data_IF_088744855334
#
_entry.id   IF_088744855334
#
_cell.length_a   1.000
_cell.length_b   1.000
_cell.length_c   1.000
_cell.angle_alpha   90.00
_cell.angle_beta   90.00
_cell.angle_gamma   90.00
#
_symmetry.space_group_name_H-M   'P 1'
#
loop_
_entity.id
_entity.type
_entity.pdbx_description
1 polymer ?
#
# COMPACT_ATOMS: atom_id res chain seq x y z
N UNK A 1 39.61 75.06 -40.44
CA UNK A 1 38.41 74.52 -41.63
C UNK A 1 38.94 72.85 -41.09
N UNK A 2 37.42 72.68 -41.05
CA UNK A 2 37.48 71.11 -41.05
C UNK A 2 37.69 70.09 -40.12
N UNK A 3 37.17 69.64 -39.15
CA UNK A 3 37.02 68.88 -38.14
C UNK A 3 37.01 67.21 -38.20
N UNK A 4 37.25 66.59 -37.27
CA UNK A 4 37.44 65.34 -37.42
C UNK A 4 37.46 64.69 -36.11
N UNK A 5 36.22 64.55 -35.43
CA UNK A 5 35.72 63.78 -34.27
C UNK A 5 36.10 62.47 -34.23
N UNK A 6 36.71 61.80 -33.03
CA UNK A 6 36.86 60.40 -32.83
C UNK A 6 36.14 60.08 -32.38
N UNK A 7 35.50 58.76 -32.48
CA UNK A 7 35.06 57.72 -32.02
C UNK A 7 35.75 56.68 -31.61
N UNK A 8 35.86 56.36 -30.38
CA UNK A 8 36.01 55.29 -29.57
C UNK A 8 35.41 55.41 -27.70
N UNK A 9 35.23 54.15 -27.53
CA UNK A 9 34.83 53.84 -26.65
C UNK A 9 33.54 53.53 -26.04
N UNK A 10 33.13 52.36 -26.50
CA UNK A 10 32.21 52.27 -25.36
C UNK A 10 31.18 50.69 -25.80
N UNK A 11 32.19 49.51 -25.73
CA UNK A 11 31.94 47.91 -25.36
C UNK A 11 32.37 47.38 -24.71
N UNK A 12 32.98 47.93 -23.13
CA UNK A 12 33.48 46.60 -21.98
C UNK A 12 32.50 46.52 -20.68
N UNK A 13 32.01 46.80 -20.99
CA UNK A 13 30.93 46.85 -19.76
C UNK A 13 29.46 45.99 -19.52
N UNK A 14 29.15 45.43 -20.73
CA UNK A 14 28.28 44.91 -21.04
C UNK A 14 27.75 43.08 -20.95
N UNK A 15 29.78 42.59 -20.93
CA UNK A 15 29.56 41.33 -21.29
C UNK A 15 29.69 40.87 -19.67
N UNK A 16 30.88 41.99 -18.70
CA UNK A 16 30.67 41.32 -17.19
C UNK A 16 29.36 41.48 -16.58
N UNK A 17 28.79 42.11 -16.96
CA UNK A 17 26.91 42.31 -15.81
C UNK A 17 26.18 40.92 -16.60
N UNK A 18 26.43 40.56 -17.59
CA UNK A 18 26.01 38.87 -18.25
C UNK A 18 26.34 38.18 -17.59
N UNK A 19 27.63 37.55 -17.18
CA UNK A 19 28.40 36.09 -16.65
C UNK A 19 27.78 36.59 -15.33
N UNK A 20 27.63 37.48 -14.79
CA UNK A 20 27.77 37.43 -13.17
C UNK A 20 25.94 37.51 -12.67
N UNK A 21 25.09 37.69 -13.94
CA UNK A 21 23.65 37.46 -13.56
C UNK A 21 23.37 35.65 -13.97
N UNK A 22 24.29 35.13 -14.68
CA UNK A 22 24.12 34.14 -15.19
C UNK A 22 24.82 33.00 -14.25
N UNK A 23 25.56 33.21 -13.59
CA UNK A 23 26.31 32.26 -12.63
C UNK A 23 25.81 32.95 -11.07
N UNK A 24 24.95 33.60 -10.53
CA UNK A 24 23.33 33.99 -9.72
C UNK A 24 22.61 33.29 -9.78
N UNK A 25 22.26 32.93 -10.80
CA UNK A 25 21.04 31.90 -11.42
C UNK A 25 21.30 30.79 -11.43
N UNK A 26 22.50 30.05 -11.18
CA UNK A 26 22.64 28.80 -11.08
C UNK A 26 23.14 27.88 -9.53
N UNK A 27 23.44 29.17 -8.53
CA UNK A 27 23.24 28.79 -7.53
C UNK A 27 21.97 28.61 -6.65
N UNK A 28 21.08 29.55 -7.47
CA UNK A 28 19.52 29.57 -6.45
C UNK A 28 18.29 28.32 -6.92
N UNK A 29 19.13 26.70 -7.73
CA UNK A 29 18.20 26.34 -8.08
C UNK A 29 18.61 24.64 -7.26
N UNK A 30 19.15 25.05 -6.35
CA UNK A 30 19.80 23.82 -5.34
C UNK A 30 19.35 23.41 -4.12
N UNK A 31 18.34 24.07 -3.85
CA UNK A 31 17.23 23.39 -2.72
C UNK A 31 15.86 23.38 -2.67
N UNK A 32 15.21 23.18 -4.47
CA UNK A 32 14.19 22.19 -4.29
C UNK A 32 14.10 20.78 -3.53
N UNK A 33 13.86 20.73 -2.39
CA UNK A 33 13.86 19.34 -1.75
C UNK A 33 12.90 18.73 -2.89
N UNK A 34 13.58 17.44 -3.06
CA UNK A 34 12.98 16.61 -3.89
C UNK A 34 11.61 16.07 -3.25
N UNK A 35 10.72 16.35 -3.69
CA UNK A 35 9.27 15.47 -3.41
C UNK A 35 9.46 14.22 -3.82
N UNK A 36 9.70 13.53 -3.42
CA UNK A 36 9.55 12.12 -4.39
C UNK A 36 8.31 11.97 -4.00
N UNK A 37 7.38 11.78 -5.36
CA UNK A 37 5.76 10.82 -5.05
C UNK A 37 6.02 9.46 -5.22
N UNK A 38 5.41 8.81 -3.86
CA UNK A 38 5.95 7.29 -3.93
C UNK A 38 4.70 6.95 -4.42
N UNK A 39 3.43 6.31 -3.71
CA UNK A 39 2.45 5.89 -4.04
C UNK A 39 1.56 7.30 -4.33
N UNK A 40 0.62 7.12 -5.45
CA UNK A 40 0.08 7.73 -5.80
C UNK A 40 -1.05 8.55 -5.07
N UNK A 41 -0.84 9.73 -5.21
CA UNK A 41 -1.41 10.78 -4.14
C UNK A 41 -0.68 11.15 -2.53
N UNK A 42 0.21 10.16 -2.09
CA UNK A 42 1.20 10.17 -0.91
C UNK A 42 2.36 11.46 -1.33
N UNK A 43 2.29 12.08 -0.02
CA UNK A 43 3.51 13.26 -0.14
C UNK A 43 3.68 12.74 1.94
N UNK A 44 5.48 12.79 1.94
CA UNK A 44 5.85 12.52 2.70
C UNK A 44 6.58 13.08 2.81
N UNK A 45 6.93 14.59 3.76
CA UNK A 45 7.68 15.41 3.81
C UNK A 45 9.23 15.49 4.41
N UNK A 46 10.07 15.89 4.61
CA UNK A 46 11.62 15.58 5.07
C UNK A 46 11.41 15.17 6.45
N UNK A 47 10.60 15.55 7.75
CA UNK A 47 9.93 15.28 8.56
C UNK A 47 9.64 14.09 9.04
N UNK A 48 9.05 13.63 7.72
CA UNK A 48 8.45 12.79 7.81
C UNK A 48 6.67 12.81 8.11
N UNK A 49 6.45 13.42 8.09
CA UNK A 49 4.68 13.84 7.85
C UNK A 49 4.31 13.36 6.60
N UNK A 50 3.17 12.96 6.83
CA UNK A 50 2.10 12.01 6.11
C UNK A 50 0.73 12.57 5.70
N UNK A 51 0.81 13.04 4.32
CA UNK A 51 -0.45 13.32 3.51
C UNK A 51 -0.61 12.77 2.89
N UNK A 52 -1.58 12.54 2.10
CA UNK A 52 -2.65 11.97 1.08
C UNK A 52 -3.19 13.09 0.71
N UNK A 53 -3.05 13.19 -1.00
CA UNK A 53 -3.82 13.68 -1.89
C UNK A 53 -4.44 12.99 -3.26
N UNK A 54 -5.76 13.31 -3.42
CA UNK A 54 -6.07 12.85 -4.60
C UNK A 54 -5.81 13.74 -5.92
N UNK A 55 -5.24 12.62 -6.39
CA UNK A 55 -4.63 13.16 -7.90
C UNK A 55 -5.47 12.96 -9.03
N UNK A 56 -6.62 13.98 -9.45
CA UNK A 56 -7.49 13.64 -10.41
C UNK A 56 -7.53 14.16 -11.67
N UNK A 57 -7.66 13.79 -12.55
CA UNK A 57 -7.70 14.11 -14.09
C UNK A 57 -9.42 13.99 -14.29
N UNK A 58 -9.42 15.53 -14.09
CA UNK A 58 -11.25 15.26 -14.27
C UNK A 58 -11.86 15.55 -15.76
N UNK A 59 -10.87 15.39 -16.84
CA UNK A 59 -11.00 15.33 -18.34
C UNK A 59 -10.89 14.02 -18.88
N UNK A 60 -9.96 12.98 -17.80
CA UNK A 60 -9.75 11.72 -18.74
C UNK A 60 -8.70 12.08 -19.98
N UNK A 61 -8.59 13.01 -20.38
CA UNK A 61 -7.18 13.43 -21.43
C UNK A 61 -6.28 12.47 -20.97
N UNK A 62 -5.83 12.62 -19.85
CA UNK A 62 -3.83 12.50 -19.53
C UNK A 62 -4.02 10.85 -20.06
N UNK A 63 -5.27 10.10 -19.09
CA UNK A 63 -5.52 8.83 -19.45
C UNK A 63 -5.69 8.05 -20.67
N UNK A 64 -6.54 8.74 -21.42
CA UNK A 64 -6.30 8.02 -22.92
C UNK A 64 -5.13 8.34 -23.70
N UNK A 65 -4.48 9.18 -23.61
CA UNK A 65 -3.14 9.79 -24.04
C UNK A 65 -1.73 8.16 -23.33
N UNK A 66 -2.30 8.57 -22.14
CA UNK A 66 -1.18 7.16 -21.40
C UNK A 66 -1.37 5.97 -21.75
N UNK A 67 -2.88 5.57 -21.90
CA UNK A 67 -3.37 4.19 -22.40
C UNK A 67 -2.75 4.30 -23.92
N UNK A 68 -2.93 4.80 -24.79
CA UNK A 68 -2.55 5.15 -26.36
C UNK A 68 -1.04 4.59 -26.37
N UNK A 69 -0.67 5.51 -25.47
CA UNK A 69 1.21 5.30 -25.80
C UNK A 69 1.66 3.81 -25.25
N UNK A 70 1.00 3.71 -24.26
CA UNK A 70 1.79 2.38 -23.60
C UNK A 70 0.92 0.95 -24.71
N UNK A 71 -0.43 1.34 -25.13
CA UNK A 71 -0.75 0.10 -26.06
C UNK A 71 0.12 0.38 -27.24
N UNK A 72 0.43 1.06 -27.71
CA UNK A 72 1.64 0.91 -28.91
C UNK A 72 3.01 0.22 -28.56
N UNK A 73 3.80 0.98 -26.94
CA UNK A 73 4.83 0.37 -26.62
C UNK A 73 5.08 -1.56 -26.25
N UNK A 74 3.73 -1.67 -25.28
CA UNK A 74 3.90 -2.73 -24.91
C UNK A 74 3.95 -3.78 -25.45
N UNK A 75 4.52 -5.01 -25.56
CA UNK A 75 3.94 -6.33 -26.25
C UNK A 75 2.96 -6.88 -26.41
N UNK A 76 3.04 -7.45 -27.58
CA UNK A 76 1.05 -7.69 -28.06
C UNK A 76 0.81 -9.04 -26.94
N UNK A 77 1.59 -10.49 -26.39
CA UNK A 77 1.32 -11.27 -25.77
C UNK A 77 0.99 -10.40 -24.24
N UNK A 78 1.96 -9.59 -23.55
CA UNK A 78 1.73 -8.40 -22.19
C UNK A 78 0.35 -7.81 -22.33
N UNK A 79 -0.44 -7.54 -23.37
CA UNK A 79 -1.36 -6.43 -23.33
C UNK A 79 -2.86 -7.60 -23.49
N UNK A 80 -2.37 -9.09 -24.04
CA UNK A 80 -3.51 -9.83 -24.04
C UNK A 80 -4.34 -10.11 -22.48
N UNK A 81 -5.15 -9.91 -22.61
CA UNK A 81 -6.00 -10.18 -21.34
C UNK A 81 -5.88 -11.89 -20.83
N UNK A 82 -5.66 -12.14 -19.87
CA UNK A 82 -5.28 -13.60 -19.05
C UNK A 82 -5.83 -13.44 -18.35
N UNK A 83 -6.99 -14.88 -18.04
CA UNK A 83 -7.37 -14.84 -16.08
C UNK A 83 -6.83 -15.81 -15.76
N UNK A 84 -5.52 -16.27 -16.01
CA UNK A 84 -4.68 -16.86 -15.26
C UNK A 84 -2.57 -17.60 -15.87
N UNK A 85 -2.00 -16.29 -15.79
CA UNK A 85 -1.40 -15.84 -16.00
C UNK A 85 0.18 -16.15 -14.97
N UNK A 86 0.87 -17.06 -15.42
CA UNK A 86 1.43 -17.60 -14.22
C UNK A 86 3.24 -16.78 -14.65
N UNK A 87 3.90 -16.67 -13.47
CA UNK A 87 5.31 -15.86 -13.49
C UNK A 87 6.30 -16.73 -12.57
N UNK A 88 7.29 -17.50 -13.51
CA UNK A 88 7.90 -17.74 -12.71
C UNK A 88 9.01 -16.89 -11.83
N UNK A 89 9.16 -16.96 -10.45
CA UNK A 89 10.50 -15.98 -9.64
C UNK A 89 11.37 -16.03 -9.79
N UNK A 90 11.88 -17.31 -9.78
CA UNK A 90 13.54 -18.00 -9.22
C UNK A 90 13.79 -17.21 -11.14
N UNK A 91 13.59 -18.08 -12.19
CA UNK A 91 13.65 -17.58 -14.08
C UNK A 91 13.37 -16.65 -14.00
N UNK A 92 12.80 -15.68 -13.13
CA UNK A 92 12.58 -13.85 -13.14
C UNK A 92 13.61 -13.51 -12.69
N UNK A 93 14.52 -13.52 -11.53
CA UNK A 93 15.57 -13.66 -10.71
C UNK A 93 16.78 -13.84 -11.53
N UNK A 94 16.64 -14.59 -12.22
CA UNK A 94 17.88 -15.78 -13.24
C UNK A 94 18.16 -13.98 -14.15
N UNK A 95 17.13 -14.03 -14.78
CA UNK A 95 16.82 -13.27 -16.40
C UNK A 95 17.30 -11.63 -16.35
N UNK A 96 16.27 -11.26 -14.47
CA UNK A 96 17.27 -9.69 -14.62
C UNK A 96 19.03 -9.90 -14.08
N UNK A 97 19.07 -10.94 -13.30
CA UNK A 97 20.89 -10.98 -12.87
C UNK A 97 21.58 -11.14 -14.32
N UNK A 98 21.13 -11.34 -15.50
CA UNK A 98 21.63 -11.68 -17.32
C UNK A 98 21.71 -9.88 -17.53
N UNK A 99 20.34 -9.21 -17.30
CA UNK A 99 19.95 -8.22 -17.73
C UNK A 99 21.02 -6.63 -16.89
N UNK A 100 21.09 -6.98 -15.59
CA UNK A 100 21.90 -6.13 -14.76
C UNK A 100 23.50 -6.45 -15.35
N UNK A 101 23.85 -7.91 -15.73
CA UNK A 101 25.27 -8.28 -15.87
C UNK A 101 25.22 -7.27 -17.42
N UNK A 102 24.66 -7.49 -18.13
CA UNK A 102 24.64 -6.74 -19.59
C UNK A 102 24.22 -4.95 -19.41
N UNK A 103 24.43 -4.44 -18.12
CA UNK A 103 24.12 -2.64 -18.03
C UNK A 103 22.98 -2.51 -18.35
N UNK A 104 21.77 -3.09 -19.21
CA UNK A 104 20.62 -2.90 -19.35
C UNK A 104 19.23 -2.89 -18.10
N UNK A 105 18.58 -1.54 -18.37
CA UNK A 105 17.17 -1.26 -17.25
C UNK A 105 16.70 -2.81 -17.11
N UNK A 106 15.59 -2.64 -15.55
CA UNK A 106 15.02 -3.28 -15.73
C UNK A 106 13.22 -2.77 -16.60
N UNK A 107 13.18 -4.16 -17.82
CA UNK A 107 12.08 -3.95 -18.73
C UNK A 107 10.90 -4.05 -18.09
N UNK A 108 9.72 -2.90 -18.45
CA UNK A 108 8.42 -2.68 -18.06
C UNK A 108 7.91 -3.83 -17.38
N UNK A 109 8.01 -4.85 -18.44
CA UNK A 109 7.09 -6.54 -18.21
C UNK A 109 7.42 -6.81 -16.78
N UNK A 110 8.83 -6.37 -16.38
CA UNK A 110 9.07 -7.52 -15.15
C UNK A 110 8.92 -6.14 -14.38
N UNK A 111 9.35 -5.33 -14.00
CA UNK A 111 8.89 -4.55 -12.97
C UNK A 111 7.38 -4.77 -12.83
N UNK A 112 6.54 -4.81 -13.34
CA UNK A 112 4.96 -5.18 -13.34
C UNK A 112 4.32 -6.85 -13.53
N UNK A 113 5.58 -7.46 -13.08
CA UNK A 113 5.12 -9.03 -13.14
C UNK A 113 4.15 -9.49 -14.02
N UNK A 114 4.55 -9.33 -15.28
CA UNK A 114 4.03 -9.40 -16.47
C UNK A 114 2.78 -9.06 -16.81
N UNK A 115 2.37 -7.96 -15.96
CA UNK A 115 0.50 -7.28 -15.52
C UNK A 115 -0.39 -8.11 -14.68
N UNK A 116 0.41 -8.99 -13.93
CA UNK A 116 -0.38 -9.92 -13.21
C UNK A 116 -1.60 -8.50 -11.99
N UNK A 117 -2.65 -8.51 -11.93
CA UNK A 117 -3.39 -7.65 -11.02
C UNK A 117 -3.78 -8.41 -9.21
N UNK A 118 -3.26 -9.67 -9.51
CA UNK A 118 -3.44 -10.30 -8.03
C UNK A 118 -2.67 -11.74 -8.38
N UNK A 119 -2.72 -11.99 -7.15
CA UNK A 119 -1.81 -13.62 -6.78
C UNK A 119 -2.96 -14.28 -6.24
N UNK A 120 -3.70 -15.42 -7.46
CA UNK A 120 -4.46 -16.29 -6.67
C UNK A 120 -4.16 -17.67 -6.64
N UNK A 121 -3.17 -17.76 -7.08
CA UNK A 121 -1.96 -19.66 -6.70
C UNK A 121 -0.55 -19.16 -6.62
N UNK A 122 0.08 -20.23 -5.62
CA UNK A 122 1.10 -20.05 -5.72
C UNK A 122 1.30 -21.76 -6.16
N UNK A 123 2.66 -22.35 -7.39
CA UNK A 123 3.19 -23.43 -7.55
C UNK A 123 4.29 -23.64 -7.64
N UNK A 124 4.81 -25.02 -6.88
CA UNK A 124 5.90 -25.28 -6.67
C UNK A 124 6.30 -26.38 -8.00
N UNK A 125 6.96 -26.65 -9.35
CA UNK A 125 6.87 -27.54 -10.14
C UNK A 125 8.95 -28.43 -9.42
N UNK A 126 8.29 -29.42 -9.15
CA UNK A 126 10.00 -30.43 -9.19
C UNK A 126 10.44 -30.70 -9.81
N UNK A 127 9.75 -30.71 -11.23
CA UNK A 127 10.98 -31.49 -12.61
C UNK A 127 11.84 -30.39 -13.07
N UNK A 128 11.29 -28.66 -12.64
CA UNK A 128 11.66 -27.87 -13.40
C UNK A 128 12.60 -26.69 -12.49
N UNK A 129 12.45 -27.34 -11.25
CA UNK A 129 12.60 -26.64 -9.98
C UNK A 129 12.17 -24.74 -9.90
N UNK A 130 10.57 -24.88 -10.71
CA UNK A 130 10.33 -23.58 -10.63
C UNK A 130 9.12 -23.24 -9.45
N UNK A 131 9.39 -22.20 -9.03
CA UNK A 131 8.33 -21.50 -8.03
C UNK A 131 7.70 -20.29 -8.92
N UNK A 132 6.56 -20.32 -9.16
CA UNK A 132 5.63 -19.60 -9.78
C UNK A 132 4.01 -18.73 -9.03
N UNK A 133 3.75 -18.20 -9.30
CA UNK A 133 2.66 -17.26 -8.70
C UNK A 133 2.03 -17.11 -9.39
N UNK A 134 0.48 -17.31 -9.57
CA UNK A 134 -0.05 -17.17 -10.72
C UNK A 134 -1.99 -16.05 -10.85
N UNK A 135 -2.14 -15.70 -11.82
CA UNK A 135 -3.70 -14.64 -11.44
C UNK A 135 -4.04 -14.30 -12.77
N UNK A 136 -5.15 -13.55 -12.52
CA UNK A 136 -5.20 -12.30 -13.97
C UNK A 136 -4.53 -11.80 -13.85
N UNK A 137 -4.35 -11.20 -15.53
CA UNK A 137 -3.42 -10.48 -15.90
C UNK A 137 -3.77 -9.81 -17.09
N UNK A 138 -3.29 -8.27 -17.34
CA UNK A 138 -3.62 -7.88 -18.42
C UNK A 138 -2.26 -6.70 -18.70
N UNK A 139 -2.39 -6.55 -20.18
CA UNK A 139 -1.48 -5.01 -20.88
C UNK A 139 -1.89 -3.66 -19.56
N UNK A 140 -0.99 -3.20 -18.93
CA UNK A 140 -0.96 -2.12 -18.40
C UNK A 140 -0.77 -0.78 -18.22
N UNK A 141 -0.79 0.55 -17.57
CA UNK A 141 -0.67 2.10 -18.88
C UNK A 141 -0.35 2.64 -16.91
N UNK A 142 0.08 3.58 -16.76
CA UNK A 142 0.76 4.37 -15.96
C UNK A 142 -0.82 6.07 -15.81
N UNK A 143 -1.81 5.94 -15.07
CA UNK A 143 -2.80 6.27 -14.68
C UNK A 143 -2.23 7.91 -14.24
N UNK A 144 -3.51 8.74 -14.36
CA UNK A 144 -3.33 10.35 -13.91
C UNK A 144 -3.12 10.57 -12.68
N UNK A 145 -3.77 8.83 -11.60
CA UNK A 145 -3.55 9.25 -10.34
C UNK A 145 -2.12 8.69 -10.13
N UNK A 146 -0.92 8.65 -10.69
CA UNK A 146 0.01 8.17 -10.74
C UNK A 146 0.42 6.57 -10.29
N UNK A 147 -0.97 5.64 -10.85
CA UNK A 147 -0.68 4.05 -10.66
C UNK A 147 -0.85 3.42 -11.66
N UNK A 148 -0.06 2.18 -11.76
CA UNK A 148 0.25 1.30 -12.62
C UNK A 148 -0.97 0.66 -12.63
N UNK A 149 -2.16 0.63 -13.44
CA UNK A 149 -3.40 0.04 -13.84
C UNK A 149 -3.12 -0.86 -15.39
N UNK A 150 -4.18 -2.07 -14.78
CA UNK A 150 -4.37 -2.46 -16.20
C UNK A 150 -5.73 -1.72 -17.33
N UNK A 151 -5.64 -2.11 -18.04
CA UNK A 151 -5.77 -1.36 -20.14
C UNK A 151 -7.22 -1.46 -19.07
N UNK A 152 -7.81 -2.60 -19.64
CA UNK A 152 -9.49 -3.23 -19.45
C UNK A 152 -10.15 -3.44 -18.00
N UNK A 153 -9.42 -3.58 -17.23
CA UNK A 153 -9.94 -3.33 -15.38
C UNK A 153 -9.97 -2.29 -15.06
N UNK A 154 -9.17 -1.42 -15.10
CA UNK A 154 -8.14 -0.78 -13.99
C UNK A 154 -7.99 -0.75 -12.75
N UNK A 155 -7.68 -2.40 -12.62
CA UNK A 155 -6.83 -2.57 -11.32
C UNK A 155 -5.80 -2.79 -11.30
N UNK A 156 -5.27 -2.17 -9.93
CA UNK A 156 -3.48 -2.23 -10.20
C UNK A 156 -3.23 -3.27 -10.51
N UNK A 157 -2.00 -3.14 -11.05
CA UNK A 157 -0.76 -4.47 -11.47
C UNK A 157 0.18 -4.64 -10.40
N UNK A 158 0.61 -5.92 -10.23
CA UNK A 158 1.52 -5.83 -8.89
C UNK A 158 3.18 -5.96 -9.20
N UNK A 159 3.58 -5.16 -8.30
CA UNK A 159 4.81 -4.87 -8.42
C UNK A 159 5.88 -6.07 -7.92
N UNK A 160 7.20 -5.56 -8.83
CA UNK A 160 8.24 -6.69 -8.37
C UNK A 160 9.04 -6.14 -7.09
N UNK A 161 9.20 -4.78 -6.78
CA UNK A 161 9.46 -4.24 -5.58
C UNK A 161 9.04 -4.80 -4.61
N UNK A 162 7.27 -4.55 -4.94
CA UNK A 162 6.59 -5.05 -3.49
C UNK A 162 6.65 -6.80 -3.51
N UNK A 163 6.90 -7.45 -4.19
CA UNK A 163 6.85 -8.94 -3.83
C UNK A 163 8.16 -8.96 -3.27
N UNK A 164 9.25 -8.64 -3.86
CA UNK A 164 10.89 -8.64 -3.14
C UNK A 164 10.77 -8.41 -1.81
N UNK A 165 9.98 -7.20 -1.28
CA UNK A 165 10.07 -6.80 -0.30
C UNK A 165 9.24 -7.75 0.76
N UNK A 166 7.95 -8.17 -0.03
CA UNK A 166 7.48 -9.82 0.49
C UNK A 166 8.25 -11.14 0.53
N UNK A 167 9.11 -11.39 -0.08
CA UNK A 167 10.39 -12.35 -0.43
C UNK A 167 10.75 -12.07 0.74
N UNK A 168 11.88 -11.46 1.17
CA UNK A 168 12.96 -10.37 2.01
C UNK A 168 12.41 -10.90 3.42
N UNK A 169 10.97 -10.66 3.37
CA UNK A 169 10.57 -10.51 4.56
C UNK A 169 10.34 -12.43 5.11
N UNK A 170 9.76 -13.31 4.18
CA UNK A 170 10.15 -14.60 4.68
C UNK A 170 11.33 -15.67 3.09
N UNK A 171 12.56 -15.22 3.54
CA UNK A 171 13.54 -15.47 2.74
C UNK A 171 14.22 -16.75 3.33
N UNK A 172 14.82 -17.48 2.37
CA UNK A 172 15.57 -19.17 2.91
C UNK A 172 16.06 -18.95 3.82
N UNK A 173 16.83 -18.14 4.34
CA UNK A 173 17.27 -17.75 5.34
C UNK A 173 17.19 -16.66 6.95
N UNK A 174 15.89 -16.22 6.67
CA UNK A 174 15.52 -15.38 7.23
C UNK A 174 14.40 -15.93 8.33
N UNK A 175 14.61 -15.51 9.65
CA UNK A 175 13.30 -15.70 10.71
C UNK A 175 12.43 -15.45 9.95
N UNK A 176 11.32 -16.35 9.89
CA UNK A 176 9.70 -15.61 9.32
C UNK A 176 9.10 -14.46 10.22
N UNK A 177 9.31 -13.61 9.55
CA UNK A 177 8.30 -12.37 9.89
C UNK A 177 7.10 -12.80 10.36
N UNK A 178 6.39 -12.68 11.82
CA UNK A 178 5.07 -12.93 12.21
C UNK A 178 4.62 -12.27 12.05
N UNK A 179 4.58 -10.68 11.75
CA UNK A 179 3.74 -9.65 11.29
C UNK A 179 4.38 -8.77 10.57
N UNK A 180 3.88 -8.33 9.45
CA UNK A 180 3.68 -7.25 8.74
C UNK A 180 2.98 -5.86 9.19
N UNK A 181 3.47 -5.08 9.69
CA UNK A 181 2.24 -4.38 10.30
C UNK A 181 2.07 -2.32 9.87
N UNK A 182 1.43 -1.81 9.76
CA UNK A 182 1.23 -0.20 10.50
C UNK A 182 0.43 0.16 11.54
N UNK A 183 0.67 1.19 12.18
CA UNK A 183 -0.24 1.68 13.21
C UNK A 183 -0.25 3.35 13.18
N UNK A 184 -1.34 3.95 12.87
CA UNK A 184 -1.42 5.41 13.34
C UNK A 184 -1.83 5.53 14.83
N UNK A 185 -1.20 5.96 15.74
CA UNK A 185 -1.32 6.30 17.54
C UNK A 185 -1.23 7.44 17.85
N UNK A 186 -2.65 8.13 18.73
CA UNK A 186 -2.15 9.22 19.44
C UNK A 186 -0.70 9.14 20.13
N UNK A 187 0.17 9.88 20.50
CA UNK A 187 1.04 9.87 21.75
C UNK A 187 0.21 10.05 23.35
N UNK A 188 1.05 9.52 24.25
CA UNK A 188 0.78 9.38 25.60
C UNK A 188 0.32 10.71 25.80
N UNK A 189 0.96 11.68 25.69
CA UNK A 189 1.06 13.09 25.93
C UNK A 189 -0.13 13.74 25.52
N UNK A 190 -0.56 13.22 24.17
CA UNK A 190 -1.97 13.84 23.26
C UNK A 190 -2.79 13.32 23.59
N UNK A 191 -2.92 12.35 24.37
CA UNK A 191 -4.34 11.35 24.89
C UNK A 191 -4.34 12.12 26.31
N UNK A 192 -3.23 12.53 27.49
CA UNK A 192 -3.54 13.34 28.16
C UNK A 192 -3.56 14.58 28.35
N UNK A 193 -3.80 15.38 27.27
CA UNK A 193 -4.06 17.08 26.80
C UNK A 193 -5.66 16.62 26.45
N UNK A 194 -5.84 15.51 25.09
CA UNK A 194 -7.22 15.40 25.20
C UNK A 194 -8.08 15.29 26.18
N UNK A 195 -7.81 14.15 27.31
CA UNK A 195 -8.56 13.86 28.57
C UNK A 195 -8.56 14.98 29.20
N UNK A 196 -7.55 15.98 29.41
CA UNK A 196 -7.77 17.58 29.76
C UNK A 196 -8.71 18.63 29.12
N UNK A 197 -8.61 18.44 27.73
CA UNK A 197 -9.41 19.21 26.69
C UNK A 197 -10.91 19.00 27.08
N UNK A 198 -11.55 17.62 26.87
CA UNK A 198 -12.83 16.57 27.31
C UNK A 198 -13.23 17.28 28.58
N UNK A 199 -12.41 17.53 29.58
CA UNK A 199 -12.75 18.12 31.09
C UNK A 199 -13.22 19.74 31.11
N UNK A 200 -11.98 20.19 29.79
CA UNK A 200 -12.82 21.67 30.19
C UNK A 200 -14.00 22.13 29.53
N UNK A 201 -14.18 21.13 28.28
CA UNK A 201 -15.47 21.12 27.28
C UNK A 201 -16.44 20.98 28.18
N UNK A 202 -16.83 20.15 29.36
CA UNK A 202 -17.34 19.43 29.54
C UNK A 202 -17.96 20.60 31.14
N UNK A 203 -17.26 21.33 31.65
CA UNK A 203 -17.15 22.38 32.17
C UNK A 203 -17.84 23.55 31.53
N UNK A 204 -17.98 23.88 30.41
CA UNK A 204 -18.05 24.94 29.23
C UNK A 204 -19.37 25.01 28.70
N UNK A 205 -20.16 24.40 28.33
CA UNK A 205 -21.50 24.05 28.09
C UNK A 205 -21.53 24.25 26.70
N UNK A 206 -20.52 23.44 26.01
CA UNK A 206 -20.65 23.58 24.19
C UNK A 206 -21.93 23.60 23.72
N UNK A 207 -22.31 23.78 22.31
CA UNK A 207 -23.51 23.62 22.15
C UNK A 207 -22.93 22.77 20.56
N UNK A 208 -24.01 22.69 19.92
CA UNK A 208 -23.80 21.71 18.20
C UNK A 208 -23.32 22.90 17.01
N UNK A 209 -23.72 24.43 17.67
CA UNK A 209 -23.30 25.81 16.97
C UNK A 209 -21.43 25.58 17.09
N UNK A 210 -20.73 24.90 18.59
CA UNK A 210 -19.05 25.00 18.30
C UNK A 210 -18.68 24.26 17.85
N UNK A 211 -19.28 22.75 17.06
CA UNK A 211 -18.31 21.91 16.67
C UNK A 211 -17.11 21.77 16.20
N UNK A 212 -17.14 23.19 15.52
CA UNK A 212 -15.38 23.67 14.58
C UNK A 212 -14.62 24.11 15.56
N UNK A 213 -14.96 24.87 16.87
CA UNK A 213 -14.14 25.11 17.80
C UNK A 213 -13.43 23.48 18.75
N UNK A 214 -14.52 22.85 18.90
CA UNK A 214 -13.95 21.68 19.41
C UNK A 214 -13.48 20.88 18.52
N UNK A 215 -13.42 21.15 17.43
CA UNK A 215 -12.75 19.94 16.29
C UNK A 215 -10.80 20.50 16.69
N UNK A 216 -11.18 21.62 16.64
CA UNK A 216 -9.82 22.45 16.82
C UNK A 216 -8.80 22.36 18.30
N UNK A 217 -9.75 22.36 19.24
CA UNK A 217 -9.40 22.36 20.15
C UNK A 217 -8.73 20.55 21.03
N UNK A 218 -9.88 19.54 19.80
CA UNK A 218 -9.05 18.22 20.12
C UNK A 218 -8.04 17.72 19.19
N UNK A 219 -7.87 18.48 18.18
CA UNK A 219 -6.82 18.67 17.20
C UNK A 219 -5.75 18.71 17.73
N UNK A 220 -5.29 20.17 18.43
CA UNK A 220 -4.63 20.74 18.93
C UNK A 220 -4.12 20.09 20.26
N UNK A 221 -5.33 19.78 21.26
CA UNK A 221 -4.57 18.15 22.22
C UNK A 221 -4.21 17.52 21.80
N UNK A 222 -4.39 16.74 21.15
CA UNK A 222 -3.67 15.64 20.20
C UNK A 222 -2.60 15.64 19.81
N UNK A 223 -2.46 16.78 18.88
CA UNK A 223 -0.90 16.90 18.49
C UNK A 223 -0.68 15.68 17.53
N UNK A 224 0.08 15.95 16.64
CA UNK A 224 0.53 14.92 15.96
C UNK A 224 0.37 13.18 16.23
N UNK A 225 0.03 12.67 15.53
CA UNK A 225 -0.36 11.60 16.23
C UNK A 225 1.01 10.49 14.98
N UNK A 226 1.59 9.42 15.83
CA UNK A 226 2.77 8.45 15.91
C UNK A 226 2.29 7.73 14.61
N UNK A 227 3.16 7.33 13.66
CA UNK A 227 3.34 6.21 12.53
C UNK A 227 3.95 4.78 13.30
N UNK A 228 3.43 4.30 12.83
CA UNK A 228 4.68 3.39 13.21
C UNK A 228 4.77 2.00 12.02
N UNK A 229 5.72 1.50 11.34
CA UNK A 229 5.52 0.37 10.69
C UNK A 229 6.70 -0.70 10.98
N UNK A 230 6.09 -1.97 10.89
CA UNK A 230 6.62 -3.08 11.31
C UNK A 230 7.26 -4.02 10.73
N UNK A 231 8.09 -5.28 10.38
CA UNK A 231 8.16 -6.14 9.53
C UNK A 231 8.66 -6.09 8.30
N UNK A 232 8.57 -4.57 7.22
CA UNK A 232 8.93 -4.42 6.31
C UNK A 232 9.83 -2.94 6.65
N UNK A 233 10.72 -2.46 6.12
CA UNK A 233 10.97 -0.91 5.80
C UNK A 233 10.09 0.38 5.78
N UNK A 234 10.00 1.19 6.14
CA UNK A 234 9.19 1.88 6.57
C UNK A 234 9.48 3.11 5.27
N UNK A 235 10.63 2.90 4.41
CA UNK A 235 11.46 3.50 3.25
C UNK A 235 10.27 2.92 2.10
N UNK A 236 9.72 2.08 2.37
CA UNK A 236 9.51 0.88 0.90
C UNK A 236 8.07 1.71 0.31
N UNK A 237 7.45 1.12 -0.95
CA UNK A 237 6.62 1.75 -1.28
C UNK A 237 5.09 0.89 -0.47
N UNK A 238 5.55 -0.17 0.18
CA UNK A 238 4.59 -1.61 0.56
C UNK A 238 4.20 -0.73 1.87
N UNK A 239 5.29 0.23 2.79
CA UNK A 239 4.91 0.56 3.87
C UNK A 239 3.85 1.70 3.84
N UNK A 240 4.30 2.86 2.53
CA UNK A 240 3.41 3.49 2.20
C UNK A 240 2.14 3.57 1.97
N UNK A 241 1.61 2.46 1.18
CA UNK A 241 0.21 1.63 1.00
C UNK A 241 -0.40 1.00 1.79
N UNK A 242 -0.01 0.81 3.06
CA UNK A 242 -0.40 0.22 4.44
C UNK A 242 -0.88 1.28 5.18
N UNK A 243 -0.08 2.23 5.07
CA UNK A 243 -0.44 3.68 6.04
C UNK A 243 -1.52 4.29 5.54
N UNK A 244 -1.45 4.46 4.18
CA UNK A 244 -2.37 5.05 3.58
C UNK A 244 -3.55 4.38 2.99
N UNK A 245 -3.83 3.03 3.38
CA UNK A 245 -4.80 2.46 3.28
C UNK A 245 -5.66 2.69 4.61
N UNK A 246 -4.54 2.44 5.88
CA UNK A 246 -5.28 2.49 7.42
C UNK A 246 -5.94 4.02 7.73
N UNK A 247 -5.14 5.06 7.12
CA UNK A 247 -5.66 6.36 7.01
C UNK A 247 -6.48 7.06 6.34
N UNK A 248 -6.99 6.30 5.28
CA UNK A 248 -8.31 5.94 4.76
C UNK A 248 -9.71 5.97 5.01
N UNK A 249 -8.91 4.52 5.50
CA UNK A 249 -10.37 3.59 6.17
C UNK A 249 -10.83 4.61 7.69
N UNK A 250 -9.77 4.91 7.97
CA UNK A 250 -10.51 5.88 9.55
C UNK A 250 -11.13 6.79 8.86
N UNK A 251 -11.05 7.58 8.09
CA UNK A 251 -11.48 8.85 7.54
C UNK A 251 -13.13 8.73 6.95
N UNK A 252 -13.07 7.18 6.47
CA UNK A 252 -14.07 6.73 6.00
C UNK A 252 -15.15 6.54 7.56
N UNK A 253 -14.18 5.48 8.25
CA UNK A 253 -15.27 5.13 9.45
C UNK A 253 -15.49 6.18 10.44
N UNK A 254 -14.77 7.74 10.59
CA UNK A 254 -15.61 8.82 11.32
C UNK A 254 -15.79 9.53 10.38
N UNK A 255 -16.36 9.51 9.33
CA UNK A 255 -17.32 10.12 8.46
C UNK A 255 -16.77 11.17 7.67
N UNK A 256 -15.62 11.30 7.47
CA UNK A 256 -14.93 12.52 6.90
C UNK A 256 -14.56 12.14 5.30
N UNK A 257 -14.78 11.05 5.16
CA UNK A 257 -14.52 9.96 3.76
C UNK A 257 -15.41 9.58 3.14
N UNK A 258 -16.16 9.55 2.06
CA UNK A 258 -16.87 8.32 1.74
C UNK A 258 -16.32 7.72 1.00
N UNK A 259 -15.98 6.53 1.25
CA UNK A 259 -16.05 4.96 0.10
C UNK A 259 -16.69 5.14 -1.29
N UNK A 260 -15.90 4.79 -2.23
CA UNK A 260 -16.64 4.96 -3.30
C UNK A 260 -17.98 3.37 -3.74
N UNK A 261 -18.01 2.52 -2.69
CA UNK A 261 -19.29 1.78 -2.46
C UNK A 261 -20.07 2.02 -0.78
N UNK A 262 -21.24 1.61 -0.79
CA UNK A 262 -21.86 2.08 0.24
C UNK A 262 -21.44 1.16 1.70
N UNK A 263 -20.96 1.59 2.50
CA UNK A 263 -20.13 1.03 4.02
C UNK A 263 -20.99 1.73 4.64
N UNK A 264 -21.10 1.48 5.70
CA UNK A 264 -21.95 2.22 6.85
C UNK A 264 -20.66 2.32 7.97
N UNK A 265 -20.52 3.86 8.43
CA UNK A 265 -19.66 4.36 9.28
C UNK A 265 -19.80 3.67 10.55
N UNK A 266 -18.92 4.00 11.19
CA UNK A 266 -19.03 3.60 12.63
C UNK A 266 -19.97 5.22 13.48
N UNK A 267 -19.71 6.31 12.89
CA UNK A 267 -20.23 7.24 13.43
C UNK A 267 -22.00 7.18 12.86
N UNK A 268 -22.62 6.93 11.23
CA UNK A 268 -24.25 6.44 11.59
C UNK A 268 -24.31 5.77 12.24
N UNK A 269 -23.43 4.60 12.93
CA UNK A 269 -23.87 3.49 13.83
C UNK A 269 -24.22 3.98 15.04
N UNK A 270 -23.45 4.62 15.80
CA UNK A 270 -22.69 4.80 16.95
C UNK A 270 -24.05 5.75 17.48
N UNK A 271 -24.68 4.97 18.78
CA UNK A 271 -25.78 5.55 19.46
C UNK A 271 -25.23 6.69 20.83
N UNK A 272 -25.92 7.12 21.24
CA UNK A 272 -25.49 7.94 22.36
C UNK A 272 -25.21 7.91 23.73
N UNK A 273 -25.30 6.46 23.81
CA UNK A 273 -24.91 5.32 24.88
C UNK A 273 -23.26 4.96 24.48
N UNK A 274 -23.14 4.75 23.20
CA UNK A 274 -21.94 4.33 23.01
C UNK A 274 -20.92 5.37 22.64
N UNK A 275 -20.93 6.63 22.60
CA UNK A 275 -20.46 7.56 22.72
C UNK A 275 -20.25 8.40 24.27
N UNK A 276 -21.18 7.83 25.25
CA UNK A 276 -20.81 8.23 26.56
C UNK A 276 -20.07 7.26 27.27
N UNK A 277 -20.04 6.11 26.58
CA UNK A 277 -18.49 5.15 27.26
C UNK A 277 -17.20 5.68 27.02
N UNK A 278 -17.05 6.94 26.02
CA UNK A 278 -15.92 7.55 26.00
C UNK A 278 -14.58 6.73 25.71
N UNK A 279 -14.85 5.48 25.22
CA UNK A 279 -13.78 4.17 24.51
C UNK A 279 -13.13 4.74 23.06
N UNK A 280 -12.20 4.67 23.49
CA UNK A 280 -11.04 5.03 22.06
C UNK A 280 -11.86 3.30 20.95
N UNK A 281 -11.29 3.41 19.96
CA UNK A 281 -12.21 2.53 18.52
C UNK A 281 -10.92 2.13 18.01
N UNK A 282 -10.53 0.90 17.67
CA UNK A 282 -9.23 0.43 16.96
C UNK A 282 -9.98 -0.52 16.34
N UNK A 283 -9.62 0.22 14.58
CA UNK A 283 -9.77 -1.01 13.48
C UNK A 283 -8.82 -1.28 12.73
N UNK A 284 -8.73 -2.81 12.26
CA UNK A 284 -6.88 -2.74 11.60
C UNK A 284 -7.83 -3.73 10.31
N UNK A 285 -6.77 -3.85 9.35
CA UNK A 285 -7.24 -4.75 8.64
C UNK A 285 -6.35 -6.16 8.60
N UNK A 286 -6.67 -7.18 8.49
CA UNK A 286 -6.27 -9.22 8.82
C UNK A 286 -6.42 -9.32 7.39
N UNK A 287 -5.57 -10.76 7.02
CA UNK A 287 -5.84 -11.56 5.71
C UNK A 287 -7.10 -12.13 6.24
N UNK A 288 -7.80 -12.39 5.29
CA UNK A 288 -9.28 -12.95 4.98
C UNK A 288 -9.84 -13.71 3.87
N UNK A 289 -9.22 -14.82 3.44
CA UNK A 289 -9.51 -15.74 2.96
C UNK A 289 -10.90 -16.81 3.36
N UNK A 290 -11.75 -16.99 2.14
CA UNK A 290 -12.55 -17.89 2.43
C UNK A 290 -12.10 -19.62 2.56
N UNK A 291 -11.25 -19.93 2.18
CA UNK A 291 -10.40 -20.99 2.60
C UNK A 291 -8.85 -20.69 1.29
N UNK A 292 -7.62 -20.90 1.97
CA UNK A 292 -6.61 -21.38 1.37
C UNK A 292 -6.33 -23.15 1.42
N UNK A 293 -6.57 -22.92 -0.15
CA UNK A 293 -6.81 -24.21 -0.55
C UNK A 293 -5.14 -25.17 -0.99
N UNK A 294 -4.49 -26.29 -0.93
CA UNK A 294 -3.53 -26.87 -0.89
C UNK A 294 -3.68 -28.13 -1.71
N UNK A 295 -2.94 -28.33 -2.49
CA UNK A 295 -3.16 -29.97 -3.32
C UNK A 295 -2.03 -30.63 -2.30
N UNK A 296 -2.93 -32.12 -2.75
CA UNK A 296 -2.33 -32.86 -1.41
C UNK A 296 -0.80 -33.60 -1.60
N UNK A 297 -0.20 -33.21 -2.45
CA UNK A 297 1.22 -33.34 -2.42
C UNK A 297 2.00 -31.68 -1.69
N UNK A 298 0.76 -30.67 -1.26
CA UNK A 298 1.97 -29.61 -0.74
C UNK A 298 2.39 -28.98 -1.60
N UNK A 299 2.51 -29.23 -2.89
CA UNK A 299 3.01 -28.01 -3.81
C UNK A 299 2.26 -27.41 -4.75
N UNK A 300 0.96 -26.88 -4.15
CA UNK A 300 0.20 -26.02 -5.26
C UNK A 300 -0.76 -25.42 -3.56
N UNK A 301 -0.94 -24.00 -3.95
CA UNK A 301 -2.27 -23.27 -3.38
C UNK A 301 -2.73 -22.38 -4.16
N UNK A 302 -4.12 -22.31 -3.79
CA UNK A 302 -4.64 -21.07 -4.15
C UNK A 302 -5.42 -20.85 -2.76
N UNK A 303 -5.42 -19.21 -3.07
CA UNK A 303 -6.22 -17.93 -2.23
C UNK A 303 -7.17 -18.28 -2.72
N UNK A 304 -8.63 -18.26 -2.29
CA UNK A 304 -10.02 -18.33 -2.69
C UNK A 304 -10.55 -17.11 -1.78
N UNK A 305 -11.54 -16.04 -2.44
CA UNK A 305 -12.37 -15.28 -1.60
C UNK A 305 -11.93 -13.73 -1.23
N UNK A 306 -12.27 -12.85 -0.67
CA UNK A 306 -12.05 -11.51 -0.46
C UNK A 306 -10.47 -10.88 -0.45
N UNK A 307 -9.58 -11.92 0.73
CA UNK A 307 -8.32 -11.68 0.76
C UNK A 307 -8.46 -11.10 2.12
N UNK A 308 -9.15 -9.65 2.40
CA UNK A 308 -9.12 -9.00 3.70
C UNK A 308 -10.58 -8.54 4.20
N UNK A 309 -10.55 -8.42 5.18
CA UNK A 309 -11.31 -8.14 6.85
C UNK A 309 -10.75 -7.07 7.02
N UNK A 310 -11.94 -6.18 8.12
CA UNK A 310 -11.35 -5.12 8.86
C UNK A 310 -12.47 -5.88 10.07
N UNK A 311 -11.32 -5.75 11.22
CA UNK A 311 -11.54 -6.21 12.58
C UNK A 311 -11.37 -5.20 13.07
N UNK A 312 -11.85 -4.96 14.66
CA UNK A 312 -12.06 -3.68 15.91
C UNK A 312 -11.78 -4.17 17.13
N UNK A 313 -11.14 -3.14 17.75
CA UNK A 313 -11.03 -3.39 19.51
C UNK A 313 -11.32 -2.48 19.70
N UNK A 314 -12.43 -1.74 21.04
CA UNK A 314 -12.41 -0.80 21.69
C UNK A 314 -10.80 -0.84 23.06
N UNK A 315 -10.88 0.21 23.31
CA UNK A 315 -9.97 0.32 24.22
C UNK A 315 -9.91 1.38 25.17
N UNK A 316 -9.43 1.41 26.26
CA UNK A 316 -9.91 2.31 27.32
C UNK A 316 -8.10 2.89 27.44
N UNK A 317 -8.70 4.46 28.13
CA UNK A 317 -7.58 5.04 28.29
C UNK A 317 -7.28 5.32 29.90
N UNK A 318 -6.09 4.52 30.40
CA UNK A 318 -5.71 4.73 32.08
C UNK A 318 -5.17 6.05 32.64
N UNK A 319 -4.51 5.72 33.41
CA UNK A 319 -3.62 7.19 34.18
C UNK A 319 -2.83 7.09 33.08
N UNK A 320 -1.93 8.31 32.70
CA UNK A 320 -0.69 8.29 32.19
C UNK A 320 -1.28 8.51 30.50
N UNK A 321 -2.30 8.40 29.93
CA UNK A 321 -2.41 8.17 28.55
C UNK A 321 -1.97 6.90 28.45
N UNK A 322 -1.83 5.89 29.54
CA UNK A 322 -2.06 3.85 28.86
C UNK A 322 -3.14 3.33 27.93
N UNK A 323 -3.13 2.54 27.02
CA UNK A 323 -4.26 2.20 25.93
C UNK A 323 -4.09 0.92 26.77
N UNK A 324 -5.09 0.24 27.01
CA UNK A 324 -5.34 -0.98 27.30
C UNK A 324 -6.37 -1.71 26.13
N UNK A 325 -6.38 -2.43 25.56
CA UNK A 325 -7.62 -3.37 24.90
C UNK A 325 -7.97 -4.04 26.00
N UNK A 326 -9.84 -3.72 25.39
CA UNK A 326 -10.89 -4.93 26.35
C UNK A 326 -11.27 -5.96 25.50
N UNK A 327 -10.58 -6.83 24.83
CA UNK A 327 -11.33 -8.06 23.80
C UNK A 327 -12.52 -7.60 23.54
N UNK A 328 -12.94 -6.94 23.06
CA UNK A 328 -14.47 -6.64 22.71
C UNK A 328 -14.34 -5.12 22.10
N UNK A 329 -15.43 -5.38 20.98
CA UNK A 329 -16.10 -4.71 20.30
C UNK A 329 -17.63 -4.09 20.23
N UNK A 330 -18.11 -2.95 20.23
CA UNK A 330 -19.63 -2.52 20.61
C UNK A 330 -19.73 -2.53 19.12
N UNK A 331 -21.69 -2.65 19.43
CA UNK A 331 -22.16 -2.82 18.16
C UNK A 331 -21.84 -2.05 16.72
N UNK A 332 -21.57 -0.75 17.40
CA UNK A 332 -21.32 0.27 15.60
C UNK A 332 -20.35 -0.22 15.21
N UNK A 333 -18.97 -0.43 16.15
CA UNK A 333 -18.03 -1.06 15.39
C UNK A 333 -18.15 -1.89 14.97
N UNK A 334 -18.33 -3.23 15.28
CA UNK A 334 -18.73 -4.48 14.66
C UNK A 334 -19.38 -4.43 13.44
N UNK A 335 -20.32 -3.08 13.48
CA UNK A 335 -21.56 -2.71 12.38
C UNK A 335 -20.25 -2.47 10.89
N UNK A 336 -20.05 -1.47 11.41
CA UNK A 336 -18.62 -0.65 10.18
C UNK A 336 -17.63 -1.82 9.96
N UNK A 337 -17.04 -2.77 10.70
CA UNK A 337 -16.13 -3.72 10.53
C UNK A 337 -16.57 -4.54 9.36
N UNK A 338 -17.78 -5.29 9.88
CA UNK A 338 -19.03 -6.21 9.18
C UNK A 338 -18.98 -5.34 7.32
N UNK A 339 -19.72 -3.93 7.30
CA UNK A 339 -19.83 -3.40 6.45
C UNK A 339 -18.71 -3.02 5.64
N UNK A 340 -17.54 -3.08 6.02
CA UNK A 340 -16.43 -2.54 5.25
C UNK A 340 -15.77 -4.23 4.66
N UNK A 341 -15.75 -5.36 5.42
CA UNK A 341 -15.77 -6.48 4.72
C UNK A 341 -16.14 -7.16 3.84
N UNK A 342 -17.73 -7.34 4.31
CA UNK A 342 -18.45 -7.33 2.79
C UNK A 342 -18.61 -6.58 2.02
N UNK A 343 -18.07 -5.05 1.72
CA UNK A 343 -17.88 -4.41 0.62
C UNK A 343 -16.60 -4.42 0.33
N UNK A 344 -15.59 -5.37 0.78
CA UNK A 344 -14.09 -5.15 0.19
C UNK A 344 -13.98 -5.46 -1.12
N UNK A 345 -14.16 -6.49 -1.52
CA UNK A 345 -14.43 -6.58 -2.86
C UNK A 345 -14.86 -5.89 -4.06
N UNK A 346 -16.06 -5.04 -3.92
CA UNK A 346 -16.56 -4.16 -4.47
C UNK A 346 -15.75 -2.78 -4.76
N UNK A 347 -15.08 -2.48 -2.97
CA UNK A 347 -14.28 -1.47 -2.61
C UNK A 347 -13.27 -1.65 -3.37
N UNK A 348 -12.19 -2.48 -3.43
CA UNK A 348 -11.13 -2.81 -4.61
C UNK A 348 -11.35 -2.96 -5.76
N UNK A 349 -12.39 -3.18 -6.53
CA UNK A 349 -12.58 -3.03 -7.57
C UNK A 349 -12.56 -1.11 -7.76
N UNK A 350 -13.14 -0.47 -7.14
CA UNK A 350 -13.31 1.09 -7.31
C UNK A 350 -11.99 2.12 -6.62
N UNK A 351 -11.19 1.22 -5.97
CA UNK A 351 -10.00 2.06 -5.51
C UNK A 351 -9.12 1.20 -5.69
N UNK A 352 -8.32 1.84 -6.54
CA UNK A 352 -6.59 1.20 -6.11
C UNK A 352 -6.05 0.94 -5.15
N UNK A 353 -5.93 1.55 -4.03
CA UNK A 353 -5.44 1.74 -3.01
C UNK A 353 -6.07 0.02 -2.08
N UNK A 354 -6.99 0.26 -2.29
CA UNK A 354 -7.36 -1.20 -1.55
C UNK A 354 -7.06 -2.27 -2.41
N UNK A 355 -7.79 -2.67 -3.65
CA UNK A 355 -6.40 -3.56 -4.19
C UNK A 355 -5.59 -3.47 -4.11
N UNK A 356 -4.17 -2.39 -4.16
CA UNK A 356 -3.03 -2.77 -3.70
C UNK A 356 -2.86 -2.94 -2.49
N UNK A 357 -3.69 -2.41 -1.53
CA UNK A 357 -3.74 -3.46 -0.18
C UNK A 357 -3.55 -5.27 0.30
N UNK A 358 -4.76 -5.67 -0.89
CA UNK A 358 -4.91 -6.67 -1.01
C UNK A 358 -4.01 -7.54 -1.88
N UNK A 359 -3.27 -7.09 -2.67
CA UNK A 359 -1.94 -7.15 -3.25
C UNK A 359 -1.48 -7.86 -2.54
N UNK A 360 -0.87 -6.93 -1.58
CA UNK A 360 0.52 -6.95 -0.50
C UNK A 360 0.12 -8.06 0.70
N UNK A 361 -1.34 -7.61 0.66
CA UNK A 361 -1.78 -9.50 1.94
C UNK A 361 -1.13 -10.39 0.73
N UNK A 362 -1.63 -10.36 -0.40
CA UNK A 362 -1.60 -11.96 -1.08
C UNK A 362 -0.23 -12.14 -1.50
N UNK A 363 0.66 -11.35 -1.85
CA UNK A 363 2.16 -11.43 -2.03
C UNK A 363 2.44 -11.75 -0.53
N UNK A 364 2.41 -11.76 0.36
CA UNK A 364 2.78 -11.77 1.96
C UNK A 364 2.60 -12.89 2.00
N UNK A 365 1.70 -13.61 1.74
CA UNK A 365 0.97 -14.77 2.37
C UNK A 365 1.41 -16.23 1.40
N UNK A 366 2.03 -15.72 0.11
CA UNK A 366 2.25 -16.20 -1.25
C UNK A 366 3.61 -16.55 -0.71
N UNK A 367 4.50 -15.43 -0.47
CA UNK A 367 5.96 -15.26 0.14
C UNK A 367 6.28 -16.28 1.45
N UNK A 368 5.23 -16.14 2.60
CA UNK A 368 5.07 -17.33 3.94
C UNK A 368 5.28 -18.62 3.40
N UNK A 369 3.63 -18.83 2.28
CA UNK A 369 3.96 -20.16 1.90
C UNK A 369 5.29 -20.82 1.35
N UNK A 370 5.78 -19.98 0.38
CA UNK A 370 7.03 -20.90 -0.42
C UNK A 370 8.19 -20.72 0.87
N UNK A 371 8.36 -20.40 1.99
CA UNK A 371 9.16 -20.27 2.75
C UNK A 371 8.76 -21.79 3.95
N UNK A 372 7.11 -21.49 4.01
CA UNK A 372 6.67 -23.11 4.93
C UNK A 372 7.00 -24.02 4.24
N UNK A 373 7.18 -24.10 3.22
CA UNK A 373 7.00 -25.29 1.90
C UNK A 373 8.38 -26.06 2.07
N UNK A 374 9.12 -24.93 2.25
CA UNK A 374 10.56 -25.28 1.70
C UNK A 374 10.63 -25.11 0.29
N UNK A 375 9.43 -24.31 -0.46
CA UNK A 375 10.10 -24.46 -2.07
C UNK A 375 11.95 -23.34 -2.16
N UNK A 376 12.46 -22.72 -1.13
CA UNK A 376 13.73 -22.27 -1.56
C UNK A 376 14.39 -23.38 -1.12
N UNK A 377 14.75 -24.40 -0.79
CA UNK A 377 15.38 -25.55 -0.37
C UNK A 377 14.99 -26.35 -1.61
N UNK A 378 13.85 -27.08 -1.99
CA UNK A 378 13.53 -27.97 -3.02
C UNK A 378 13.93 -27.32 -4.86
N UNK A 379 14.00 -26.04 -4.50
CA UNK A 379 13.86 -24.81 -6.00
C UNK A 379 15.39 -24.96 -5.85
N UNK A 380 16.36 -25.04 -5.17
CA UNK A 380 17.93 -24.43 -4.81
C UNK A 380 18.07 -23.15 -5.21
N UNK A 381 17.00 -22.33 -5.03
CA UNK A 381 16.40 -21.22 -5.07
C UNK A 381 16.97 -20.14 -3.94
N UNK A 382 18.19 -19.64 -4.11
CA UNK A 382 19.17 -19.11 -2.52
C UNK A 382 18.41 -17.60 -2.50
N UNK A 383 17.84 -17.07 -3.17
CA UNK A 383 17.03 -15.53 -3.83
C UNK A 383 18.23 -14.45 -3.46
N UNK A 384 19.60 -15.20 -4.23
CA UNK A 384 20.87 -14.53 -4.43
C UNK A 384 20.48 -12.82 -4.69
N UNK A 385 19.81 -12.58 -5.58
CA UNK A 385 19.68 -11.34 -6.40
C UNK A 385 18.44 -10.34 -5.49
N UNK A 386 17.74 -11.33 -5.57
CA UNK A 386 16.10 -10.16 -4.78
C UNK A 386 16.14 -10.56 -3.37
N UNK A 387 16.83 -10.98 -2.98
CA UNK A 387 17.20 -11.18 -1.74
C UNK A 387 18.50 -10.08 -1.12
N UNK A 388 19.21 -9.50 -2.02
CA UNK A 388 20.32 -8.69 -1.39
C UNK A 388 19.72 -6.95 -1.88
N UNK A 389 19.97 -6.57 -1.24
CA UNK A 389 19.46 -4.76 -1.59
C UNK A 389 20.40 -4.25 -2.30
N UNK A 390 21.93 -4.29 -2.31
CA UNK A 390 22.86 -3.93 -3.02
C UNK A 390 22.96 -4.94 -4.06
N UNK A 391 21.85 -5.89 -4.89
CA UNK A 391 21.72 -6.40 -6.15
C UNK A 391 20.64 -5.86 -6.42
N UNK A 392 19.30 -5.65 -5.82
CA UNK A 392 18.22 -5.30 -6.20
C UNK A 392 17.88 -4.29 -5.35
N UNK A 393 18.12 -3.29 -5.58
CA UNK A 393 17.75 -2.07 -4.90
C UNK A 393 16.09 -1.41 -4.93
N UNK A 394 15.96 -1.60 -3.60
CA UNK A 394 14.28 -1.39 -3.31
C UNK A 394 14.05 0.18 -3.98
N UNK A 395 13.22 0.93 -4.72
CA UNK A 395 13.12 2.29 -4.50
C UNK A 395 12.97 2.35 -2.86
N UNK A 396 13.44 3.95 -2.68
CA UNK A 396 13.60 4.23 -1.32
C UNK A 396 12.72 5.47 -1.39
N UNK A 397 11.63 5.78 0.07
CA UNK A 397 10.92 6.30 0.04
C UNK A 397 11.36 7.73 1.63
N UNK A 398 10.30 8.74 1.67
CA UNK A 398 10.74 9.31 2.82
C UNK A 398 9.95 8.42 3.66
N UNK A 399 10.46 7.68 5.01
CA UNK A 399 9.24 7.19 5.87
C UNK A 399 8.45 8.02 6.38
N UNK A 400 6.80 7.75 6.34
CA UNK A 400 5.71 8.21 7.52
C UNK A 400 6.21 7.62 8.56
N UNK A 401 6.24 8.87 9.46
CA UNK A 401 6.37 8.66 11.07
C UNK A 401 5.34 9.79 11.65
N UNK A 402 4.82 10.35 11.14
CA UNK A 402 3.99 11.32 11.89
C UNK A 402 2.55 11.76 10.84
N UNK A 403 1.40 11.83 11.46
CA UNK A 403 0.07 12.46 11.14
C UNK A 403 -0.38 13.42 11.52
N UNK A 404 -1.35 14.56 10.92
CA UNK A 404 -2.23 15.23 11.53
C UNK A 404 -3.36 14.56 12.08
N UNK A 405 -4.00 14.94 13.06
CA UNK A 405 -5.09 13.81 13.71
C UNK A 405 -6.40 14.21 12.58
N UNK A 406 -6.91 13.05 12.05
CA UNK A 406 -8.48 13.35 11.98
C UNK A 406 -9.16 13.31 12.68
N UNK A 407 -10.40 14.68 12.78
CA UNK A 407 -11.33 14.69 13.66
C UNK A 407 -12.46 15.19 13.39
N UNK A 408 -13.46 14.67 13.83
CA UNK A 408 -14.62 14.85 13.03
C UNK A 408 -15.54 14.71 14.31
N UNK A 409 -16.69 16.25 14.61
CA UNK A 409 -17.43 16.50 15.46
C UNK A 409 -19.31 16.15 15.30
N UNK A 410 -19.31 15.36 15.68
CA UNK A 410 -20.92 14.50 15.69
C UNK A 410 -21.11 15.05 16.70
N UNK A 411 -22.37 14.74 17.14
CA UNK A 411 -23.22 15.23 18.19
C UNK A 411 -24.06 14.58 18.22
N UNK A 412 -24.49 13.65 19.09
CA UNK A 412 -25.49 12.25 18.99
C UNK A 412 -26.52 12.74 20.38
N UNK A 413 -27.05 13.46 20.13
CA UNK A 413 -28.42 14.11 21.39
C UNK A 413 -27.13 15.04 21.84
N UNK A 414 -27.12 14.90 23.68
CA UNK A 414 -26.45 15.85 23.68
C UNK A 414 -24.85 15.17 24.39
N UNK A 415 -24.26 14.40 23.56
CA UNK A 415 -23.07 14.15 23.19
C UNK A 415 -22.15 14.03 22.16
N UNK A 416 -20.92 14.42 22.40
CA UNK A 416 -19.85 14.98 21.24
C UNK A 416 -19.00 13.47 21.14
N UNK A 417 -18.91 13.54 19.56
CA UNK A 417 -18.15 11.93 19.73
C UNK A 417 -17.12 12.50 18.56
N UNK A 418 -15.69 11.96 18.94
CA UNK A 418 -14.55 11.68 18.40
C UNK A 418 -13.89 10.57 18.19
N UNK A 419 -14.05 9.57 17.33
CA UNK A 419 -13.62 8.14 17.26
C UNK A 419 -11.54 8.47 17.03
N UNK A 420 -11.07 7.56 17.73
CA UNK A 420 -9.09 7.24 16.89
C UNK A 420 -9.10 6.17 16.94
N UNK A 421 -8.46 5.79 16.13
CA UNK A 421 -7.54 4.69 16.14
C UNK A 421 -7.16 4.01 14.74
N UNK A 422 -6.91 2.83 14.16
CA UNK A 422 -6.42 2.03 13.07
C UNK A 422 -4.71 0.85 12.95
N UNK A 423 -5.64 1.04 11.80
CA UNK A 423 -3.79 0.08 11.28
C UNK A 423 -4.12 -1.08 10.18
N UNK A 424 -3.22 -1.49 10.03
CA UNK A 424 -2.78 -2.91 9.40
C UNK A 424 -2.47 -4.05 9.75
N UNK A 425 -2.67 -5.05 9.98
CA UNK A 425 -1.86 -5.76 11.15
C UNK A 425 -2.23 -7.36 9.89
N UNK A 426 -0.90 -7.62 9.11
CA UNK A 426 -0.55 -8.58 7.99
C UNK A 426 0.01 -9.76 8.91
N UNK A 427 -0.83 -11.11 9.07
CA UNK A 427 -0.48 -12.78 9.93
C UNK A 427 -0.43 -13.09 8.76
N UNK A 428 0.38 -13.29 8.06
CA UNK A 428 0.30 -14.56 7.05
C UNK A 428 0.76 -15.52 6.93
N UNK A 429 0.85 -16.17 8.46
CA UNK A 429 0.99 -17.83 8.70
C UNK A 429 -0.59 -17.90 9.61
N UNK A 430 -0.71 -16.70 9.88
CA UNK A 430 -2.54 -17.31 10.64
C UNK A 430 -3.50 -17.38 9.21
N UNK A 431 -3.13 -17.58 8.30
CA UNK A 431 -3.93 -18.06 6.97
C UNK A 431 -3.12 -19.23 6.86
N UNK A 432 -2.17 -19.70 6.83
CA UNK A 432 -1.71 -20.87 6.36
C UNK A 432 -1.82 -21.80 7.80
N UNK A 433 -2.44 -21.35 8.64
CA UNK A 433 -2.54 -22.54 9.89
C UNK A 433 -3.55 -23.46 9.54
N UNK A 434 -3.36 -24.63 10.04
CA UNK A 434 -4.44 -25.79 9.89
C UNK A 434 -6.24 -26.08 10.01
N UNK A 435 -6.33 -25.04 10.75
CA UNK A 435 -7.60 -24.53 10.77
C UNK A 435 -8.23 -24.04 9.56
N UNK A 436 -7.16 -23.32 8.67
CA UNK A 436 -7.27 -22.27 8.02
C UNK A 436 -7.28 -22.45 6.42
N UNK A 437 -6.27 -23.79 6.66
CA UNK A 437 -5.94 -24.38 4.93
C UNK A 437 -6.89 -26.09 4.85
N UNK A 438 -7.56 -26.19 4.04
CA UNK A 438 -8.08 -27.36 3.00
C UNK A 438 -7.77 -28.28 2.11
N UNK A 439 -7.47 -29.27 2.04
CA UNK A 439 -6.67 -29.90 1.36
C UNK A 439 -7.47 -29.61 -0.08
N UNK A 440 -7.15 -30.03 -1.55
CA UNK A 440 -7.64 -29.97 -2.65
C UNK A 440 -8.54 -31.30 -2.82
N UNK A 441 -9.67 -31.97 -2.40
CA UNK A 441 -10.01 -33.12 -3.01
C UNK A 441 -10.79 -33.00 -4.39
N UNK A 442 -10.65 -31.97 -4.98
CA UNK A 442 -11.29 -32.02 -6.27
C UNK A 442 -10.43 -31.92 -7.01
N UNK A 443 -9.15 -32.10 -6.98
CA UNK A 443 -7.85 -31.95 -7.89
C UNK A 443 -8.44 -30.62 -9.13
N UNK A 444 -8.82 -29.35 -8.44
CA UNK A 444 -9.25 -28.31 -8.93
C UNK A 444 -7.44 -27.44 -9.25
N UNK A 445 -6.96 -27.72 -8.24
CA UNK A 445 -5.28 -26.88 -8.03
C UNK A 445 -4.45 -28.03 -8.99
N UNK A 446 -4.34 -28.99 -9.04
CA UNK A 446 -3.80 -29.96 -9.39
C UNK A 446 -3.83 -29.72 -11.68
N UNK A 447 -5.28 -29.41 -11.26
CA UNK A 447 -5.73 -29.00 -13.12
C UNK A 447 -5.04 -27.34 -13.31
N UNK A 448 -4.99 -26.64 -12.49
CA UNK A 448 -4.19 -25.67 -12.77
C UNK A 448 -2.95 -25.20 -13.04
N UNK A 449 -2.35 -26.26 -12.36
CA UNK A 449 -0.95 -26.05 -12.45
C UNK A 449 -0.60 -27.23 -13.45
N UNK A 450 -1.23 -28.47 -13.67
CA UNK A 450 -0.85 -28.83 -14.83
C UNK A 450 -1.54 -27.96 -16.12
N UNK A 451 -2.29 -26.94 -16.30
CA UNK A 451 -3.03 -26.64 -17.38
C UNK A 451 -1.46 -25.85 -18.89
N UNK A 452 -0.42 -25.85 -18.21
CA UNK A 452 0.47 -25.08 -19.08
C UNK A 452 1.87 -26.34 -19.23
N UNK A 453 2.46 -26.81 -19.97
CA UNK A 453 3.84 -27.52 -19.76
C UNK A 453 5.08 -26.72 -20.05
N UNK A 454 5.96 -27.54 -19.26
CA UNK A 454 7.28 -26.40 -19.07
C UNK A 454 7.97 -26.52 -20.51
N UNK A 455 7.42 -27.72 -21.42
CA UNK A 455 8.60 -28.02 -22.45
C UNK A 455 8.20 -27.12 -23.32
N UNK A 456 7.68 -26.24 -23.47
CA UNK A 456 7.72 -25.47 -24.46
C UNK A 456 8.29 -23.92 -24.33
N UNK A 457 8.85 -23.82 -23.21
CA UNK A 457 9.03 -22.18 -22.87
C UNK A 457 10.34 -21.97 -23.26
N UNK A 458 10.83 -20.60 -24.28
CA UNK A 458 11.59 -20.30 -24.67
C UNK A 458 13.02 -20.15 -23.73
N UNK A 459 14.18 -19.86 -23.92
CA UNK A 459 15.37 -19.58 -22.79
C UNK A 459 14.75 -18.05 -22.52
N UNK A 460 15.30 -17.75 -21.48
CA UNK A 460 14.96 -16.75 -20.77
C UNK A 460 13.37 -16.29 -20.55
N UNK A 461 13.24 -17.03 -20.90
CA UNK A 461 11.09 -16.92 -20.56
C UNK A 461 10.65 -16.84 -19.09
N UNK A 462 10.43 -16.07 -18.84
CA UNK A 462 9.61 -16.43 -17.12
C UNK A 462 8.25 -16.07 -16.76
N UNK A 463 7.40 -15.74 -17.65
CA UNK A 463 6.23 -15.94 -17.61
C UNK A 463 5.15 -16.57 -18.84
N UNK A 464 4.11 -16.72 -18.89
CA UNK A 464 3.45 -17.38 -19.68
C UNK A 464 1.93 -17.35 -19.45
N UNK A 465 0.62 -18.33 -20.07
CA UNK A 465 -0.29 -18.05 -20.17
C UNK A 465 -0.51 -19.40 -20.30
#
# INVERSE_FOLDING_TARGET
MSIQKQFFGYQSLGFLKRVTFMAMAMVACSSVASVTFGQGGVEIDAKGVFQSRALIDGSGVLDRQRLKAADAALNADIKKQSKFRKVSLNRMEAEFAKLKKAGKPLPPEMEYMAGLTRITHVFFYPESKDIVIAGPAEGFFLNSGNNVVGMKTGAPVLKLEDMVVALRSYGPDAKATKVISCSIDPTRQGLQNLKQAVSQMQARNFQAGDAAAVVDLFRNALGMQKITVKGVSPQTRFAQVMVDADYHMKLIGIGLERAPVRIDSFIDKASPTVVAKNSLQRWYFQPDYDYVRVSPDETAMELDGGGVKLVGESERVGNGGVRKGTGKMNRASTGFCRSFTKMYNALAKKSPLYAELRNLIDMSVAAAFIQEMDFYGEAGWGLEVFGDESQFPVEKYNAPTQVAPAINAVWKGQYFMTPIGGGVNIQPQAALQPDTMKVDDTGKIEKAKKAVEFKDLADGQWWWD
#
